data_IF_895674118373
#
_entry.id   IF_895674118373
#
_cell.length_a   1.000
_cell.length_b   1.000
_cell.length_c   1.000
_cell.angle_alpha   90.00
_cell.angle_beta   90.00
_cell.angle_gamma   90.00
#
_symmetry.space_group_name_H-M   'P 1'
#
loop_
_entity.id
_entity.type
_entity.pdbx_description
1 polymer ?
#
# COMPACT_ATOMS: atom_id res chain seq x y z
N UNK A 1 6.63 -15.16 32.43
CA UNK A 1 6.59 -14.38 30.87
C UNK A 1 8.08 -14.11 29.89
N UNK A 2 8.59 -14.88 30.07
CA UNK A 2 10.05 -15.01 29.19
C UNK A 2 9.44 -15.85 27.90
N UNK A 3 7.80 -15.98 27.55
CA UNK A 3 8.30 -17.23 26.55
C UNK A 3 6.85 -16.65 24.75
N UNK A 4 6.51 -15.43 25.19
CA UNK A 4 5.62 -14.65 24.31
C UNK A 4 6.28 -13.59 23.04
N UNK A 5 7.75 -13.44 23.71
CA UNK A 5 8.40 -11.86 22.55
C UNK A 5 9.28 -12.84 21.55
N UNK A 6 9.06 -14.18 21.59
CA UNK A 6 9.36 -15.03 20.25
C UNK A 6 8.58 -15.00 18.99
N UNK A 7 7.35 -15.10 19.29
CA UNK A 7 6.15 -14.97 18.23
C UNK A 7 5.82 -13.54 17.61
N UNK A 8 5.55 -12.36 18.30
CA UNK A 8 5.94 -11.30 17.25
C UNK A 8 6.87 -10.99 16.88
N UNK A 9 8.27 -11.22 17.26
CA UNK A 9 9.15 -11.40 16.17
C UNK A 9 9.55 -11.88 15.01
N UNK A 10 9.13 -13.06 14.70
CA UNK A 10 9.04 -13.86 13.76
C UNK A 10 7.57 -13.56 12.71
N UNK A 11 6.77 -12.36 13.52
CA UNK A 11 5.87 -11.93 12.11
C UNK A 11 6.09 -10.86 11.58
N UNK A 12 7.12 -9.62 12.29
CA UNK A 12 7.58 -8.82 12.25
C UNK A 12 8.55 -9.29 11.11
N UNK A 13 9.91 -9.80 11.60
CA UNK A 13 10.59 -10.38 10.72
C UNK A 13 9.96 -10.74 9.09
N UNK A 14 9.06 -11.56 9.17
CA UNK A 14 8.32 -12.06 8.27
C UNK A 14 7.59 -11.13 7.34
N UNK A 15 7.34 -10.07 7.81
CA UNK A 15 6.97 -9.12 7.33
C UNK A 15 8.04 -8.14 6.67
N UNK A 16 9.15 -7.37 7.14
CA UNK A 16 9.81 -6.74 6.33
C UNK A 16 10.46 -7.51 5.70
N UNK A 17 10.82 -9.09 5.91
CA UNK A 17 11.52 -9.86 4.65
C UNK A 17 11.11 -9.57 3.52
N UNK A 18 9.34 -10.69 3.72
CA UNK A 18 8.81 -10.05 2.66
C UNK A 18 8.93 -8.91 1.70
N UNK A 19 8.26 -7.74 2.40
CA UNK A 19 8.41 -6.52 1.79
C UNK A 19 9.78 -6.02 1.15
N UNK A 20 10.58 -6.15 2.13
CA UNK A 20 12.04 -5.94 1.15
C UNK A 20 12.39 -6.74 -0.14
N UNK A 21 11.95 -8.41 0.09
CA UNK A 21 12.07 -9.25 -0.97
C UNK A 21 11.35 -9.04 -2.38
N UNK A 22 9.95 -8.64 -2.08
CA UNK A 22 9.48 -8.18 -3.05
C UNK A 22 10.11 -6.44 -3.71
N UNK A 23 10.37 -5.72 -3.35
CA UNK A 23 10.89 -4.20 -3.45
C UNK A 23 12.65 -4.64 -4.48
N UNK A 24 13.10 -5.89 -3.86
CA UNK A 24 14.13 -5.67 -4.85
C UNK A 24 14.17 -6.13 -5.77
N UNK A 25 13.17 -7.42 -5.65
CA UNK A 25 12.70 -7.98 -6.91
C UNK A 25 12.45 -6.68 -8.07
N UNK A 26 11.44 -5.81 -7.60
CA UNK A 26 10.89 -5.18 -8.31
C UNK A 26 12.05 -4.20 -8.78
N UNK A 27 13.10 -3.85 -7.85
CA UNK A 27 14.13 -3.41 -8.43
C UNK A 27 15.07 -3.79 -9.36
N UNK A 28 14.86 -4.63 -9.39
CA UNK A 28 15.78 -5.52 -10.15
C UNK A 28 15.17 -5.71 -11.85
N UNK A 29 14.01 -5.79 -11.51
CA UNK A 29 12.87 -5.78 -12.45
C UNK A 29 13.04 -4.15 -13.75
N UNK A 30 12.97 -3.11 -12.90
CA UNK A 30 13.34 -1.73 -13.47
C UNK A 30 14.37 -1.72 -13.87
N UNK A 31 15.27 -2.05 -13.10
CA UNK A 31 16.78 -1.86 -13.69
C UNK A 31 16.72 -2.76 -15.09
N UNK A 32 16.33 -4.02 -15.06
CA UNK A 32 16.90 -4.99 -16.67
C UNK A 32 15.33 -4.45 -17.54
N UNK A 33 14.36 -3.43 -17.02
CA UNK A 33 13.78 -2.51 -18.59
C UNK A 33 14.93 -1.76 -18.63
N UNK A 34 15.05 -0.71 -17.31
CA UNK A 34 15.88 0.89 -17.88
C UNK A 34 16.97 0.36 -19.11
N UNK A 35 17.76 -0.72 -18.89
CA UNK A 35 18.74 -1.03 -19.55
C UNK A 35 18.35 -2.03 -21.31
N UNK A 36 17.18 -2.30 -21.24
CA UNK A 36 16.67 -2.88 -22.33
C UNK A 36 16.35 -1.78 -23.11
N UNK A 37 15.48 -1.06 -22.51
CA UNK A 37 15.09 0.16 -23.22
C UNK A 37 16.10 0.98 -23.86
N UNK A 38 16.98 1.70 -23.02
CA UNK A 38 18.56 2.17 -23.03
C UNK A 38 18.85 1.49 -24.15
N UNK A 39 19.56 0.04 -24.20
CA UNK A 39 19.71 -0.16 -25.67
C UNK A 39 19.34 -0.55 -26.68
N UNK A 40 18.18 -0.74 -26.67
CA UNK A 40 16.92 -0.27 -27.76
C UNK A 40 16.99 0.91 -28.60
N UNK A 41 17.07 1.76 -27.43
CA UNK A 41 16.96 3.33 -28.10
C UNK A 41 18.13 3.91 -28.22
N UNK A 42 19.37 3.29 -28.39
CA UNK A 42 20.56 3.57 -28.62
C UNK A 42 20.81 3.03 -30.24
N UNK A 43 20.58 1.53 -30.13
CA UNK A 43 20.77 0.63 -31.81
C UNK A 43 19.60 1.54 -32.53
N UNK A 44 18.13 1.51 -32.45
CA UNK A 44 17.37 2.37 -32.65
C UNK A 44 17.17 3.47 -33.46
N UNK A 45 18.54 4.10 -32.48
CA UNK A 45 18.26 5.85 -32.94
C UNK A 45 17.20 6.73 -32.29
N UNK A 46 16.45 6.14 -31.34
CA UNK A 46 15.59 6.66 -31.04
C UNK A 46 14.97 7.53 -29.57
N UNK A 47 15.39 8.86 -30.00
CA UNK A 47 15.49 9.52 -28.41
C UNK A 47 14.26 9.39 -27.35
N UNK A 48 13.20 9.28 -28.09
CA UNK A 48 11.65 8.72 -26.82
C UNK A 48 12.01 7.74 -26.33
N UNK A 49 12.83 6.56 -27.06
CA UNK A 49 12.67 4.84 -26.11
C UNK A 49 14.43 5.45 -24.99
N UNK A 50 14.74 6.38 -25.37
CA UNK A 50 16.14 6.88 -24.32
C UNK A 50 15.96 7.29 -22.86
N UNK A 51 14.73 8.38 -23.87
CA UNK A 51 13.35 9.39 -22.18
C UNK A 51 13.03 8.52 -21.71
N UNK A 52 12.66 7.12 -22.57
CA UNK A 52 11.89 6.20 -21.50
C UNK A 52 12.63 5.42 -20.50
N UNK A 53 13.64 4.79 -21.11
CA UNK A 53 14.95 4.25 -20.00
C UNK A 53 14.99 4.81 -18.87
N UNK A 54 15.69 6.64 -19.12
CA UNK A 54 15.67 7.38 -17.93
C UNK A 54 14.22 7.40 -17.01
N UNK A 55 13.29 7.30 -17.62
CA UNK A 55 12.26 7.50 -16.90
C UNK A 55 11.92 5.79 -15.76
N UNK A 56 12.20 5.26 -16.91
CA UNK A 56 12.36 3.59 -15.66
C UNK A 56 13.26 3.46 -15.06
N UNK A 57 14.39 4.18 -15.51
CA UNK A 57 15.47 4.00 -13.97
C UNK A 57 15.07 5.39 -12.88
N UNK A 58 14.39 6.25 -13.35
CA UNK A 58 13.52 7.01 -11.98
C UNK A 58 12.65 6.51 -11.34
N UNK A 59 12.23 5.17 -11.80
CA UNK A 59 10.86 4.44 -11.06
C UNK A 59 11.56 3.80 -9.77
N UNK A 60 12.83 2.97 -10.01
CA UNK A 60 13.75 2.71 -8.85
C UNK A 60 13.66 3.38 -7.53
N UNK A 61 13.92 4.82 -7.99
CA UNK A 61 13.75 6.31 -6.59
C UNK A 61 12.31 5.37 -6.11
N UNK A 62 11.07 5.15 -6.73
CA UNK A 62 9.93 5.44 -5.73
C UNK A 62 10.31 4.01 -4.53
N UNK A 63 10.74 3.03 -5.47
CA UNK A 63 10.25 1.67 -4.73
C UNK A 63 11.69 2.12 -3.44
N UNK A 64 12.71 2.57 -3.86
CA UNK A 64 13.64 2.86 -2.46
C UNK A 64 12.79 3.82 -1.46
N UNK A 65 11.82 4.51 -1.63
CA UNK A 65 11.21 5.42 -0.50
C UNK A 65 10.09 4.39 -0.05
N UNK A 66 9.65 3.23 -0.33
CA UNK A 66 8.88 1.69 -0.06
C UNK A 66 10.01 1.04 0.89
N UNK A 67 10.93 0.89 0.81
CA UNK A 67 11.89 0.18 1.38
C UNK A 67 12.45 0.97 3.15
N UNK A 68 12.27 2.71 2.63
CA UNK A 68 12.72 3.72 3.71
C UNK A 68 11.39 3.27 4.16
N UNK A 69 10.70 3.68 4.34
CA UNK A 69 9.28 3.29 4.64
C UNK A 69 9.19 2.47 5.76
N UNK A 70 8.90 1.38 5.07
CA UNK A 70 9.04 0.05 5.74
C UNK A 70 9.87 -0.04 6.93
N UNK A 71 11.65 0.09 6.47
CA UNK A 71 12.48 -0.35 7.11
C UNK A 71 12.05 0.79 8.60
N UNK A 72 11.69 2.05 8.61
CA UNK A 72 10.86 2.75 9.46
C UNK A 72 10.28 2.51 10.18
N UNK A 73 8.83 2.30 9.27
CA UNK A 73 7.65 1.70 10.20
C UNK A 73 8.40 0.48 11.33
N UNK A 74 9.17 -0.50 10.93
CA UNK A 74 10.01 -1.39 11.37
C UNK A 74 10.92 -1.43 12.73
N UNK A 75 11.02 -0.07 12.72
CA UNK A 75 11.83 0.04 13.88
C UNK A 75 11.12 -0.13 15.29
N UNK A 76 12.01 -0.31 15.98
CA UNK A 76 11.37 -0.91 17.94
C UNK A 76 10.70 0.30 18.08
N UNK A 77 9.69 0.13 19.49
CA UNK A 77 9.55 1.33 20.08
C UNK A 77 11.37 2.37 20.70
N UNK A 78 10.97 3.42 21.04
CA UNK A 78 12.12 4.05 21.69
C UNK A 78 11.81 5.25 22.73
N UNK A 79 12.14 6.20 23.58
CA UNK A 79 12.12 6.71 24.09
C UNK A 79 10.97 8.04 23.93
N UNK A 80 11.31 8.45 22.46
CA UNK A 80 10.63 9.30 21.93
C UNK A 80 9.19 9.16 21.08
N UNK A 81 9.26 7.42 20.82
CA UNK A 81 7.87 6.83 20.12
C UNK A 81 7.48 5.65 20.55
N UNK A 82 7.20 5.71 22.64
CA UNK A 82 6.99 4.30 22.61
C UNK A 82 5.82 3.59 22.72
N UNK A 83 4.79 3.99 21.22
CA UNK A 83 4.21 3.13 20.78
C UNK A 83 4.62 2.67 19.54
N UNK A 84 5.97 2.87 19.00
CA UNK A 84 7.02 2.41 17.36
C UNK A 84 6.71 3.60 16.42
N UNK A 85 6.98 3.21 15.70
CA UNK A 85 7.30 4.16 14.13
C UNK A 85 5.94 3.31 12.89
N UNK A 86 5.38 2.21 13.53
CA UNK A 86 4.50 1.72 12.29
C UNK A 86 3.57 2.65 11.11
N UNK A 87 3.50 3.70 12.06
CA UNK A 87 2.63 4.75 10.78
C UNK A 87 3.67 5.42 9.94
N UNK A 88 4.82 5.51 9.92
CA UNK A 88 5.81 5.52 8.82
C UNK A 88 5.42 5.07 7.23
N UNK A 89 4.77 4.03 7.79
CA UNK A 89 4.02 3.64 6.34
C UNK A 89 3.51 3.77 5.84
N UNK A 90 2.48 5.22 6.52
CA UNK A 90 1.39 5.24 6.01
C UNK A 90 1.87 6.52 5.68
N UNK A 91 3.05 7.25 6.22
CA UNK A 91 3.68 8.34 5.31
C UNK A 91 4.25 8.38 3.82
N UNK A 92 5.32 7.35 4.00
CA UNK A 92 5.45 6.91 2.72
C UNK A 92 4.57 6.22 1.93
N UNK A 93 3.50 5.38 2.27
CA UNK A 93 2.49 5.36 1.09
C UNK A 93 1.26 7.09 0.70
N UNK A 94 1.48 8.11 1.59
CA UNK A 94 1.27 9.07 1.29
C UNK A 94 2.18 10.11 0.48
N UNK A 95 3.30 9.78 0.66
CA UNK A 95 4.40 10.12 -0.62
C UNK A 95 3.99 9.64 -1.73
N UNK A 96 3.96 8.95 -2.03
CA UNK A 96 4.08 7.79 -3.09
C UNK A 96 2.47 7.91 -4.02
N UNK A 97 1.69 8.07 -3.22
CA UNK A 97 -0.01 8.68 -3.85
C UNK A 97 0.22 9.94 -4.47
N UNK A 98 0.87 10.73 -3.34
CA UNK A 98 1.18 12.17 -4.18
C UNK A 98 2.27 12.31 -5.47
N UNK A 99 2.73 11.17 -5.35
CA UNK A 99 3.40 11.10 -6.53
C UNK A 99 2.96 10.66 -8.09
N UNK A 100 1.78 9.20 -7.44
CA UNK A 100 1.32 8.81 -8.80
C UNK A 100 0.46 10.37 -9.13
N UNK A 101 -0.19 11.22 -8.07
CA UNK A 101 -1.47 11.78 -8.91
C UNK A 101 -0.62 12.93 -9.25
N UNK A 102 0.49 13.02 -9.03
CA UNK A 102 1.16 14.16 -9.69
C UNK A 102 1.55 13.68 -10.92
N UNK A 103 1.75 12.67 -11.37
CA UNK A 103 2.51 11.87 -12.49
C UNK A 103 1.45 11.31 -13.45
N UNK A 104 -0.28 11.26 -12.60
CA UNK A 104 -0.97 11.10 -13.54
C UNK A 104 -1.69 12.47 -14.02
N UNK A 105 -2.06 13.85 -13.02
CA UNK A 105 -2.37 14.97 -13.81
C UNK A 105 -1.04 15.49 -14.78
N UNK A 106 -0.04 15.46 -14.51
CA UNK A 106 0.72 16.02 -15.85
C UNK A 106 0.72 15.19 -17.25
N UNK A 107 -0.30 13.79 -17.09
CA UNK A 107 0.01 13.13 -18.30
C UNK A 107 -1.88 13.73 -18.83
N UNK A 108 -2.93 13.67 -17.73
CA UNK A 108 -4.27 14.33 -17.91
C UNK A 108 -4.11 15.93 -18.49
N UNK A 109 -3.58 16.19 -18.10
CA UNK A 109 -2.59 17.98 -18.75
C UNK A 109 -2.61 17.88 -20.08
N UNK A 110 -1.17 17.08 -20.18
CA UNK A 110 -0.57 16.95 -21.74
C UNK A 110 -1.57 16.46 -22.51
N UNK A 111 -2.40 15.30 -22.24
CA UNK A 111 -3.81 15.16 -23.13
C UNK A 111 -4.41 15.88 -23.53
N UNK A 112 -4.77 16.96 -22.58
CA UNK A 112 -5.88 17.99 -23.04
C UNK A 112 -5.06 18.92 -23.70
N UNK A 113 -4.11 19.40 -23.67
CA UNK A 113 -3.18 20.65 -24.61
C UNK A 113 -3.63 19.69 -25.68
N UNK A 114 -3.05 18.59 -25.95
CA UNK A 114 -3.00 17.89 -27.38
C UNK A 114 -4.62 18.51 -27.76
N UNK A 115 -5.46 18.09 -27.20
CA UNK A 115 -6.95 17.74 -27.64
C UNK A 115 -7.30 19.71 -28.23
N UNK A 116 -6.78 20.40 -27.29
CA UNK A 116 -7.52 21.85 -27.74
C UNK A 116 -6.49 22.81 -28.83
N UNK A 117 -4.78 22.13 -28.34
CA UNK A 117 -3.92 22.70 -29.67
C UNK A 117 -3.74 22.12 -31.07
N UNK A 118 -4.66 20.82 -31.52
CA UNK A 118 -4.69 20.01 -32.50
C UNK A 118 -3.64 19.66 -32.95
N UNK A 119 -2.40 19.49 -31.91
CA UNK A 119 -1.02 19.53 -32.46
C UNK A 119 -0.79 18.00 -32.46
N UNK A 120 -1.20 17.40 -33.38
CA UNK A 120 -1.35 15.97 -34.09
C UNK A 120 -0.07 15.35 -35.22
N UNK A 121 0.60 16.71 -35.98
CA UNK A 121 1.89 16.30 -36.44
C UNK A 121 2.42 16.40 -35.85
N UNK A 122 3.28 16.21 -35.04
CA UNK A 122 4.89 15.44 -34.46
C UNK A 122 5.02 14.57 -33.94
N UNK A 123 4.19 13.27 -33.87
CA UNK A 123 4.40 11.31 -33.69
C UNK A 123 5.24 11.38 -34.93
N UNK A 124 6.66 11.25 -34.01
CA UNK A 124 7.37 10.35 -34.84
C UNK A 124 7.13 9.03 -35.03
N UNK A 125 7.09 7.97 -35.87
CA UNK A 125 6.52 6.68 -35.86
C UNK A 125 7.63 5.65 -35.33
N UNK A 126 7.62 5.46 -34.16
CA UNK A 126 9.03 4.82 -33.80
C UNK A 126 8.98 2.96 -34.37
N UNK A 127 10.71 2.86 -34.62
CA UNK A 127 10.81 1.43 -35.39
C UNK A 127 10.22 0.34 -34.58
N UNK A 128 10.03 -0.78 -35.27
CA UNK A 128 9.66 -2.33 -35.36
C UNK A 128 10.48 -2.39 -33.60
N UNK A 129 11.29 -2.21 -33.54
CA UNK A 129 12.50 -2.85 -32.35
C UNK A 129 11.84 -1.76 -30.90
N UNK A 130 11.67 -0.70 -31.25
CA UNK A 130 11.19 0.43 -30.10
C UNK A 130 9.48 -0.50 -29.81
N UNK A 131 8.70 -0.89 -30.77
CA UNK A 131 7.43 -1.73 -30.31
C UNK A 131 7.76 -2.78 -29.83
N UNK A 132 8.41 -3.25 -30.06
CA UNK A 132 8.56 -4.98 -29.13
C UNK A 132 9.26 -4.41 -27.97
N UNK A 133 10.18 -3.75 -27.35
CA UNK A 133 10.57 -3.36 -26.39
C UNK A 133 9.53 -2.71 -25.57
N UNK A 134 8.63 -1.55 -26.19
CA UNK A 134 7.54 -1.33 -25.36
C UNK A 134 6.47 -2.25 -25.01
N UNK A 135 6.42 -3.19 -25.94
CA UNK A 135 5.39 -4.84 -25.44
C UNK A 135 5.93 -5.62 -24.25
N UNK A 136 7.41 -5.63 -23.84
CA UNK A 136 8.01 -6.42 -22.99
C UNK A 136 8.15 -5.77 -21.75
N UNK A 137 7.86 -3.91 -21.89
CA UNK A 137 7.80 -3.07 -20.75
C UNK A 137 6.54 -3.25 -20.28
N UNK A 138 5.73 -3.08 -20.82
CA UNK A 138 4.35 -3.32 -20.76
C UNK A 138 3.89 -4.24 -20.07
N UNK A 139 4.12 -5.32 -20.78
CA UNK A 139 4.15 -6.90 -20.28
C UNK A 139 4.60 -7.20 -18.77
N UNK A 140 6.09 -6.53 -18.52
CA UNK A 140 6.80 -6.52 -17.30
C UNK A 140 6.48 -5.66 -16.23
N UNK A 141 5.86 -4.50 -16.70
CA UNK A 141 5.24 -4.27 -15.73
C UNK A 141 3.71 -3.95 -14.95
N UNK A 142 2.92 -4.70 -16.11
CA UNK A 142 1.54 -5.50 -15.44
C UNK A 142 1.72 -6.66 -14.46
N UNK A 143 3.06 -7.35 -14.69
CA UNK A 143 3.48 -8.35 -14.18
C UNK A 143 3.94 -8.14 -12.56
N UNK A 144 4.62 -6.86 -13.08
CA UNK A 144 5.49 -6.15 -11.21
C UNK A 144 4.24 -5.84 -10.77
N UNK A 145 3.05 -5.03 -11.23
CA UNK A 145 1.82 -4.70 -10.50
C UNK A 145 1.44 -5.60 -9.76
N UNK A 146 0.53 -6.88 -10.39
CA UNK A 146 -0.11 -7.98 -9.79
C UNK A 146 0.90 -9.15 -8.90
N UNK A 147 1.86 -8.90 -9.14
CA UNK A 147 3.19 -9.32 -7.95
C UNK A 147 2.83 -8.76 -7.05
N UNK A 148 3.40 -7.33 -6.74
CA UNK A 148 3.53 -6.52 -6.14
C UNK A 148 2.46 -6.39 -4.94
N UNK A 149 1.37 -6.37 -5.99
CA UNK A 149 -0.25 -6.15 -5.30
C UNK A 149 -0.53 -7.18 -4.49
N UNK A 150 -0.24 -8.75 -5.02
CA UNK A 150 -0.69 -9.73 -4.50
C UNK A 150 -0.06 -9.90 -3.00
N UNK A 151 1.42 -9.26 -3.06
CA UNK A 151 2.52 -9.29 -1.11
C UNK A 151 1.66 -8.18 -0.49
N UNK A 152 1.47 -6.87 -1.38
CA UNK A 152 0.85 -5.85 -0.29
C UNK A 152 -0.13 -6.47 0.08
N UNK A 153 -1.04 -6.79 -0.29
CA UNK A 153 -2.53 -7.46 0.16
C UNK A 153 -2.45 -8.47 1.34
N UNK A 154 -0.98 -9.39 0.79
CA UNK A 154 -1.05 -10.25 2.01
C UNK A 154 -0.26 -9.96 3.12
N UNK A 155 0.72 -8.99 3.51
CA UNK A 155 1.25 -8.16 4.68
C UNK A 155 0.27 -7.07 5.16
N UNK A 156 -0.62 -6.68 4.37
CA UNK A 156 -1.70 -5.19 4.59
C UNK A 156 -0.87 -3.92 4.73
N UNK A 157 0.14 -3.67 3.32
CA UNK A 157 1.43 -2.66 3.26
C UNK A 157 0.70 -1.68 2.39
N UNK A 158 0.51 -1.09 2.75
CA UNK A 158 -0.30 0.43 1.84
C UNK A 158 0.09 1.44 1.13
N UNK A 159 2.04 1.00 1.71
CA UNK A 159 3.08 1.54 0.92
C UNK A 159 3.55 0.57 -0.34
N UNK A 160 3.32 -0.94 -0.18
CA UNK A 160 3.50 -1.61 -1.52
C UNK A 160 2.54 -1.36 -2.09
N UNK A 161 0.99 -1.55 -1.73
CA UNK A 161 0.17 -1.40 -2.34
C UNK A 161 0.09 0.01 -3.96
N UNK A 162 1.03 1.15 -2.61
CA UNK A 162 1.53 2.20 -3.64
C UNK A 162 2.43 2.38 -4.73
N UNK A 163 3.34 1.42 -4.13
CA UNK A 163 4.03 1.21 -5.13
C UNK A 163 3.56 0.14 -6.31
N UNK A 164 2.72 -0.73 -6.06
CA UNK A 164 2.31 -1.91 -7.24
C UNK A 164 0.97 -0.55 -7.87
N UNK A 165 0.76 0.33 -7.49
CA UNK A 165 -0.14 0.95 -8.48
C UNK A 165 0.64 1.99 -9.16
N UNK A 166 1.95 2.52 -8.86
CA UNK A 166 2.92 3.29 -9.53
C UNK A 166 3.15 2.26 -10.98
N UNK A 167 3.56 0.98 -10.84
CA UNK A 167 3.86 0.17 -11.89
C UNK A 167 3.00 -0.29 -13.13
N UNK A 168 1.38 -0.28 -12.25
CA UNK A 168 0.29 0.15 -12.90
C UNK A 168 -0.06 1.35 -13.93
N UNK A 169 0.37 1.96 -13.31
CA UNK A 169 0.18 3.55 -13.93
C UNK A 169 1.27 3.63 -15.01
N UNK A 170 2.58 3.08 -14.82
CA UNK A 170 3.71 3.27 -15.94
C UNK A 170 2.73 2.30 -16.94
N UNK A 171 2.36 0.83 -16.92
CA UNK A 171 2.15 0.05 -17.70
C UNK A 171 1.23 0.72 -18.72
N UNK A 172 -0.39 1.21 -18.01
CA UNK A 172 -1.33 1.94 -18.45
C UNK A 172 -0.71 3.33 -19.28
N UNK A 173 0.32 3.85 -19.25
CA UNK A 173 0.47 4.86 -19.57
C UNK A 173 1.75 4.27 -21.27
N UNK A 174 2.46 3.42 -21.39
CA UNK A 174 2.88 3.22 -21.75
C UNK A 174 2.01 2.09 -22.83
N UNK A 175 1.13 2.04 -22.45
CA UNK A 175 -0.68 1.15 -23.05
C UNK A 175 -0.94 2.18 -24.71
N UNK A 176 -1.46 3.19 -23.37
CA UNK A 176 -1.63 4.40 -24.26
C UNK A 176 -1.06 5.54 -25.46
N UNK A 177 0.43 5.38 -25.05
CA UNK A 177 1.44 5.48 -26.31
C UNK A 177 1.14 4.30 -27.65
N UNK A 178 0.72 3.69 -26.95
CA UNK A 178 1.17 2.53 -27.71
C UNK A 178 -0.34 2.26 -28.79
N UNK A 179 -1.30 2.49 -28.15
CA UNK A 179 -2.85 2.85 -28.77
C UNK A 179 -2.59 4.28 -29.68
N UNK A 180 -2.29 4.94 -29.15
CA UNK A 180 -2.09 6.89 -29.82
C UNK A 180 -0.88 6.28 -31.02
N UNK A 181 -0.06 5.45 -30.70
CA UNK A 181 0.79 5.20 -32.71
C UNK A 181 0.01 4.81 -33.60
N UNK A 182 -0.79 3.69 -32.76
CA UNK A 182 -1.36 3.12 -33.64
C UNK A 182 -2.86 3.24 -34.17
N UNK A 183 -3.80 4.23 -33.02
CA UNK A 183 -4.32 5.43 -33.84
C UNK A 183 -4.05 6.07 -35.22
N UNK A 184 -2.77 7.17 -34.55
CA UNK A 184 -2.28 7.64 -35.70
C UNK A 184 -2.29 7.04 -36.65
N UNK A 185 -1.38 5.80 -37.14
CA UNK A 185 -1.59 4.73 -38.21
C UNK A 185 -2.39 5.02 -39.10
N UNK A 186 -3.77 4.53 -38.20
CA UNK A 186 -5.28 4.51 -39.33
C UNK A 186 -5.61 5.64 -39.58
N UNK A 187 -4.99 7.25 -38.98
CA UNK A 187 -5.39 8.63 -39.54
C UNK A 187 -6.60 9.05 -38.89
N UNK A 188 -6.50 8.46 -37.37
CA UNK A 188 -7.41 8.88 -35.56
C UNK A 188 -6.29 9.77 -34.85
N UNK A 189 -5.16 10.94 -35.17
CA UNK A 189 -4.14 11.10 -33.88
C UNK A 189 -4.67 11.28 -32.75
N UNK A 190 -6.03 11.77 -32.91
CA UNK A 190 -6.93 12.16 -31.74
C UNK A 190 -6.68 11.26 -30.39
N UNK A 191 -7.14 9.70 -30.95
CA UNK A 191 -7.04 8.25 -29.76
C UNK A 191 -6.29 8.44 -28.85
N UNK A 192 -4.89 8.44 -29.19
CA UNK A 192 -3.43 9.06 -28.02
C UNK A 192 -4.33 10.08 -26.81
N UNK A 193 -4.35 10.99 -27.29
CA UNK A 193 -4.90 12.21 -26.16
C UNK A 193 -6.23 11.94 -25.66
N UNK A 194 -7.56 11.02 -26.34
CA UNK A 194 -8.54 10.54 -25.47
C UNK A 194 -7.99 8.97 -24.83
N UNK A 195 -7.35 8.60 -24.95
CA UNK A 195 -6.60 7.20 -23.84
C UNK A 195 -6.38 8.01 -22.86
N UNK A 196 -5.18 8.74 -22.64
CA UNK A 196 -4.26 8.88 -21.84
C UNK A 196 -4.93 10.19 -20.71
N UNK A 197 -5.93 10.39 -21.53
CA UNK A 197 -7.41 11.03 -20.53
C UNK A 197 -7.89 10.17 -19.50
N UNK A 198 -8.40 9.16 -20.40
CA UNK A 198 -8.96 8.11 -19.45
C UNK A 198 -8.18 7.70 -18.72
N UNK A 199 -6.89 7.10 -19.30
CA UNK A 199 -5.63 6.93 -18.28
C UNK A 199 -5.37 7.53 -17.03
N UNK A 200 -5.20 8.73 -16.80
CA UNK A 200 -5.18 9.84 -16.02
C UNK A 200 -6.20 9.26 -15.05
N UNK A 201 -7.99 9.34 -15.35
CA UNK A 201 -8.88 9.16 -14.30
C UNK A 201 -8.74 7.98 -13.56
N UNK A 202 -8.29 7.27 -14.29
CA UNK A 202 -7.92 5.54 -13.54
C UNK A 202 -7.01 5.89 -12.67
N UNK A 203 -5.88 6.53 -12.77
CA UNK A 203 -4.65 6.88 -12.01
C UNK A 203 -5.14 7.98 -10.73
N UNK A 204 -5.88 9.28 -11.05
CA UNK A 204 -6.05 9.80 -9.87
C UNK A 204 -7.15 9.40 -9.16
N UNK A 205 -7.83 8.21 -9.39
CA UNK A 205 -8.70 7.55 -8.18
C UNK A 205 -7.92 6.42 -7.54
N UNK A 206 -7.20 5.77 -8.09
CA UNK A 206 -6.12 5.01 -7.48
C UNK A 206 -5.20 5.90 -6.65
N UNK A 207 -4.77 6.90 -7.07
CA UNK A 207 -3.96 7.54 -5.97
C UNK A 207 -4.53 8.61 -4.84
N UNK A 208 -6.06 8.59 -5.25
CA UNK A 208 -6.98 9.03 -3.88
C UNK A 208 -7.46 7.72 -3.03
N UNK A 209 -7.96 6.84 -3.71
CA UNK A 209 -8.22 5.80 -2.95
C UNK A 209 -7.08 5.09 -1.89
N UNK A 210 -5.33 5.23 -2.01
CA UNK A 210 -4.60 5.32 -1.60
C UNK A 210 -4.47 6.05 -0.78
N UNK A 211 -4.13 7.15 -0.79
CA UNK A 211 -4.36 8.26 0.05
C UNK A 211 -5.15 8.85 1.38
N UNK A 212 -6.34 8.50 0.76
CA UNK A 212 -7.50 8.18 1.74
C UNK A 212 -7.22 7.02 2.88
N UNK A 213 -7.10 5.88 2.37
CA UNK A 213 -7.03 4.22 3.28
C UNK A 213 -5.58 5.20 4.05
N UNK A 214 -4.46 5.92 3.49
CA UNK A 214 -3.21 5.72 4.22
C UNK A 214 -3.78 7.01 5.39
N UNK A 215 -4.55 8.25 4.79
CA UNK A 215 -5.02 8.99 6.04
C UNK A 215 -5.80 8.88 7.18
N UNK A 216 -6.78 7.21 6.66
CA UNK A 216 -7.62 7.14 7.41
C UNK A 216 -6.87 6.31 8.49
N UNK A 217 -5.80 5.54 7.85
CA UNK A 217 -5.12 5.06 9.39
C UNK A 217 -4.36 5.80 9.84
N UNK A 218 -3.70 6.83 9.59
CA UNK A 218 -3.39 7.72 10.73
C UNK A 218 -4.10 8.30 11.36
N UNK A 219 -5.42 8.87 11.13
CA UNK A 219 -6.29 9.51 12.18
C UNK A 219 -7.42 8.38 12.77
N UNK A 220 -6.15 6.50 13.34
CA UNK A 220 -6.86 6.39 14.17
C UNK A 220 -8.67 5.45 13.35
N UNK A 221 -8.45 5.06 12.54
CA UNK A 221 -9.13 3.90 11.76
C UNK A 221 -9.79 3.27 12.77
N UNK A 222 -10.65 2.84 12.34
CA UNK A 222 -11.29 1.44 13.28
C UNK A 222 -11.06 0.20 12.41
N UNK A 223 -10.67 -1.18 12.61
CA UNK A 223 -10.45 -2.29 12.08
C UNK A 223 -11.91 -2.92 11.33
N UNK A 224 -11.82 -3.27 10.72
CA UNK A 224 -13.35 -4.05 9.96
C UNK A 224 -14.19 -4.73 10.86
N UNK A 225 -15.81 -4.50 10.26
CA UNK A 225 -16.48 -4.80 11.23
C UNK A 225 -16.54 -6.55 11.38
N UNK A 226 -16.12 -6.93 10.86
CA UNK A 226 -15.81 -8.33 10.88
C UNK A 226 -14.40 -8.87 11.89
N UNK A 227 -13.84 -8.57 11.91
CA UNK A 227 -13.01 -8.66 13.13
C UNK A 227 -13.06 -7.71 14.21
N UNK A 228 -13.64 -6.85 14.22
CA UNK A 228 -14.56 -6.13 15.59
C UNK A 228 -15.24 -6.93 16.27
N UNK A 229 -16.12 -7.61 15.04
CA UNK A 229 -17.00 -8.81 16.19
C UNK A 229 -16.28 -9.99 16.40
N UNK A 230 -15.56 -10.42 16.00
CA UNK A 230 -14.28 -11.55 15.79
C UNK A 230 -13.75 -11.49 17.62
N UNK A 231 -13.17 -10.11 17.65
CA UNK A 231 -12.64 -9.58 19.44
C UNK A 231 -14.01 -9.32 20.26
N UNK A 232 -14.70 -9.22 20.05
CA UNK A 232 -16.21 -9.15 20.64
C UNK A 232 -16.61 -10.13 21.14
N UNK A 233 -16.48 -11.27 20.07
CA UNK A 233 -16.95 -12.75 20.12
C UNK A 233 -15.81 -13.35 21.25
N UNK A 234 -14.67 -13.61 20.99
CA UNK A 234 -13.74 -13.42 21.89
C UNK A 234 -14.09 -13.26 23.28
N UNK A 235 -14.45 -12.01 23.65
CA UNK A 235 -14.33 -11.25 24.67
C UNK A 235 -15.50 -12.07 25.57
N UNK A 236 -16.82 -12.10 24.97
CA UNK A 236 -17.91 -12.74 25.82
C UNK A 236 -17.77 -14.27 25.60
N UNK A 237 -16.52 -14.74 25.17
CA UNK A 237 -16.08 -16.45 25.73
C UNK A 237 -16.18 -16.40 26.93
N UNK A 238 -15.62 -15.43 27.91
CA UNK A 238 -15.28 -15.26 29.36
C UNK A 238 -16.80 -15.20 30.26
N UNK A 239 -17.02 -16.05 30.75
CA UNK A 239 -18.46 -16.34 31.17
C UNK A 239 -18.24 -15.36 32.55
N UNK A 240 -17.35 -15.06 33.30
CA UNK A 240 -17.41 -14.19 34.19
C UNK A 240 -17.48 -12.61 33.92
N UNK A 241 -17.59 -12.50 32.29
CA UNK A 241 -17.77 -10.87 31.68
C UNK A 241 -19.51 -11.03 31.49
N UNK A 242 -19.66 -9.94 31.89
CA UNK A 242 -21.04 -9.82 31.62
C UNK A 242 -22.05 -9.06 30.80
N UNK A 243 -21.16 -7.92 30.15
CA UNK A 243 -21.19 -7.10 28.49
C UNK A 243 -19.49 -6.27 28.61
N UNK A 244 -19.87 -6.28 27.84
CA UNK A 244 -18.89 -4.87 27.23
C UNK A 244 -19.20 -3.80 26.86
N UNK A 245 -18.88 -2.68 27.75
CA UNK A 245 -19.54 -1.61 27.78
C UNK A 245 -19.00 -0.79 26.92
N UNK A 246 -17.51 -1.36 26.03
CA UNK A 246 -16.82 -0.17 24.90
C UNK A 246 -15.93 -1.25 24.57
N UNK A 247 -16.22 -1.35 23.32
CA UNK A 247 -14.73 -1.83 22.47
C UNK A 247 -14.45 -0.78 21.02
N UNK A 248 -13.42 0.16 21.60
CA UNK A 248 -12.99 0.75 20.12
C UNK A 248 -11.34 -0.28 19.87
N UNK A 249 -11.28 -0.28 18.53
CA UNK A 249 -10.12 -0.79 17.78
C UNK A 249 -9.74 0.28 17.04
N UNK A 250 -8.45 0.18 16.96
CA UNK A 250 -7.60 1.41 16.09
C UNK A 250 -6.47 0.91 14.84
N UNK A 251 -6.75 1.56 13.53
CA UNK A 251 -5.42 0.26 13.11
C UNK A 251 -4.22 1.39 12.98
N UNK A 252 -2.59 0.34 13.37
CA UNK A 252 -1.60 1.29 13.80
C UNK A 252 -0.78 0.70 12.87
N UNK A 253 -0.68 1.44 11.56
CA UNK A 253 0.60 0.95 10.01
C UNK A 253 -0.59 -0.69 10.01
N UNK A 254 0.50 -1.82 10.29
CA UNK A 254 -0.26 -3.01 9.82
C UNK A 254 -0.71 -4.16 11.54
N UNK A 255 -0.94 -2.83 12.67
CA UNK A 255 -1.44 -3.62 14.08
C UNK A 255 -2.81 -3.19 14.34
N UNK A 256 -3.34 -3.60 15.23
CA UNK A 256 -4.34 -3.27 15.70
C UNK A 256 -4.00 -2.90 16.97
N UNK A 257 -4.65 -1.89 17.98
CA UNK A 257 -4.68 -1.70 19.55
C UNK A 257 -6.59 -1.65 19.42
N UNK A 258 -6.18 -2.21 21.15
CA UNK A 258 -7.93 -2.59 21.18
C UNK A 258 -8.15 -1.77 22.84
N UNK A 259 -8.90 -0.65 22.83
CA UNK A 259 -8.90 -0.24 24.23
C UNK A 259 -10.63 -1.01 25.05
N UNK A 260 -10.84 -1.73 25.55
CA UNK A 260 -11.86 -2.53 25.80
C UNK A 260 -12.74 -1.77 27.21
N UNK A 261 -13.43 -1.85 27.73
CA UNK A 261 -14.08 -2.19 28.81
C UNK A 261 -15.03 -2.95 28.80
N UNK A 262 -14.75 -3.84 30.14
CA UNK A 262 -16.07 -4.89 30.18
C UNK A 262 -16.66 -4.69 31.47
N UNK A 263 -17.91 -5.62 32.06
CA UNK A 263 -18.95 -5.03 33.01
C UNK A 263 -18.21 -6.57 33.58
N UNK A 264 -18.00 -6.72 35.35
CA UNK A 264 -17.62 -7.60 35.92
C UNK A 264 -18.91 -7.75 37.30
N UNK A 265 -18.95 -8.67 38.02
CA UNK A 265 -19.60 -8.73 39.35
C UNK A 265 -18.51 -8.14 40.47
N UNK A 266 -19.35 -6.74 40.46
CA UNK A 266 -19.38 -5.42 41.57
C UNK A 266 -19.06 -5.72 42.56
N UNK A 267 -19.00 -7.27 43.01
CA UNK A 267 -18.69 -7.89 44.07
C UNK A 267 -17.62 -8.65 44.19
N UNK A 268 -16.83 -8.89 43.87
CA UNK A 268 -15.48 -9.13 43.16
C UNK A 268 -14.48 -8.70 43.86
N UNK A 269 -13.72 -9.27 44.33
CA UNK A 269 -12.44 -8.75 45.10
C UNK A 269 -11.66 -7.97 43.82
N UNK A 270 -10.68 -7.28 44.38
CA UNK A 270 -9.58 -6.60 42.96
C UNK A 270 -9.36 -7.85 42.09
N UNK A 271 -8.40 -8.51 42.84
CA UNK A 271 -7.59 -9.75 42.24
C UNK A 271 -8.17 -10.49 41.00
N UNK A 272 -9.65 -10.97 41.71
CA UNK A 272 -10.78 -11.85 40.68
C UNK A 272 -10.61 -10.90 39.52
N UNK A 273 -10.96 -9.68 39.79
CA UNK A 273 -11.73 -8.92 38.37
C UNK A 273 -10.27 -8.63 38.14
N UNK A 274 -8.65 -8.20 38.11
CA UNK A 274 -8.17 -7.99 37.66
C UNK A 274 -7.17 -9.31 36.61
N UNK A 275 -7.62 -10.68 37.30
CA UNK A 275 -7.73 -12.01 36.01
C UNK A 275 -8.80 -12.57 35.06
N UNK A 276 -9.67 -11.68 35.80
CA UNK A 276 -10.57 -11.76 34.25
C UNK A 276 -10.00 -11.09 33.57
N UNK A 277 -9.86 -9.76 33.74
CA UNK A 277 -8.90 -8.57 32.50
C UNK A 277 -7.99 -9.57 31.83
N UNK A 278 -6.79 -9.77 32.24
CA UNK A 278 -5.11 -10.92 31.99
C UNK A 278 -6.52 -12.05 31.32
N UNK A 279 -6.82 -12.61 31.70
CA UNK A 279 -7.84 -13.68 30.87
C UNK A 279 -8.20 -13.53 29.54
N UNK A 280 -9.03 -12.13 29.48
CA UNK A 280 -9.51 -11.71 28.35
C UNK A 280 -8.39 -11.01 27.33
N UNK A 281 -7.04 -10.05 28.04
CA UNK A 281 -6.20 -9.82 27.52
C UNK A 281 -5.17 -10.95 26.57
N UNK A 282 -5.38 -11.93 27.46
CA UNK A 282 -4.55 -13.37 26.53
C UNK A 282 -5.15 -13.98 25.72
N UNK A 283 -6.38 -13.80 26.02
CA UNK A 283 -7.19 -14.70 24.77
C UNK A 283 -7.53 -13.81 23.46
N UNK A 284 -7.52 -12.26 23.83
CA UNK A 284 -7.59 -11.70 21.99
C UNK A 284 -5.87 -11.38 21.42
N UNK A 285 -5.19 -11.77 22.39
CA UNK A 285 -3.41 -11.66 22.32
C UNK A 285 -3.42 -13.35 21.10
N UNK A 286 -3.68 -14.12 21.79
CA UNK A 286 -3.36 -15.59 21.23
C UNK A 286 -4.45 -15.99 20.19
N UNK A 287 -5.38 -15.31 20.16
CA UNK A 287 -6.29 -15.33 19.09
C UNK A 287 -6.04 -14.36 17.79
N UNK A 288 -5.73 -13.38 17.96
CA UNK A 288 -5.49 -11.80 16.90
C UNK A 288 -4.26 -11.50 16.76
N UNK A 289 -3.26 -12.12 16.09
CA UNK A 289 -1.86 -12.34 16.12
C UNK A 289 -1.29 -10.63 15.49
N UNK A 290 -2.35 -9.98 14.99
CA UNK A 290 -2.50 -8.29 14.65
C UNK A 290 -2.40 -7.56 15.69
N UNK A 291 -3.54 -8.13 16.71
CA UNK A 291 -3.21 -7.08 17.96
C UNK A 291 -2.32 -7.21 18.62
N UNK A 292 -1.17 -5.85 18.39
CA UNK A 292 -0.27 -5.66 19.41
C UNK A 292 -0.09 -5.10 20.82
N UNK A 293 -1.45 -4.20 21.31
CA UNK A 293 -1.55 -3.85 22.10
C UNK A 293 -3.04 -3.74 23.01
N UNK A 294 -3.61 -4.03 23.93
CA UNK A 294 -5.19 -4.30 24.42
C UNK A 294 -4.89 -3.85 26.13
N UNK A 295 -5.46 -3.04 26.07
CA UNK A 295 -6.39 -1.83 27.33
C UNK A 295 -7.58 -2.44 27.77
N UNK A 296 -7.27 -3.08 28.75
CA UNK A 296 -8.52 -3.74 29.32
C UNK A 296 -9.01 -2.89 30.54
N UNK A 297 -10.11 -2.07 30.45
CA UNK A 297 -11.07 -1.76 31.31
C UNK A 297 -11.65 -2.33 32.44
N UNK A 298 -12.18 -2.26 33.43
CA UNK A 298 -12.96 -3.30 34.55
C UNK A 298 -13.71 -2.34 35.01
N UNK A 299 -14.91 -2.70 34.72
CA UNK A 299 -16.06 -1.72 35.30
C UNK A 299 -17.05 -2.51 36.31
N UNK A 300 -17.47 -2.11 37.45
CA UNK A 300 -18.48 -3.38 38.67
C UNK A 300 -19.74 -3.25 37.65
N UNK A 301 -20.57 -3.87 37.59
CA UNK A 301 -21.59 -4.06 37.61
C UNK A 301 -22.61 -3.62 38.75
N UNK A 302 -23.23 -2.59 38.56
CA UNK A 302 -24.26 -1.92 39.74
C UNK A 302 -25.02 -3.32 40.32
N UNK A 303 -25.03 -3.29 41.75
CA UNK A 303 -25.40 -4.32 42.70
C UNK A 303 -26.76 -3.81 42.85
N UNK A 304 -27.76 -4.65 42.31
CA UNK A 304 -29.37 -3.91 42.61
C UNK A 304 -29.50 -4.33 44.07
#
# INVERSE_FOLDING_TARGET
MKKERGNSHCKEYNFQSVANKVSINTIIGNMLLAILKFLSGVIAHSNAMISDAIHSASDVFSTFVVIIGIRLASKKPDKEHPYGHERLECVAAIILSMVLFITGLWIGIEALQNIIQKNYSNLQVPGVLALIAAGISIISKEGMYWYTRYYAKKIDSSALMADAWHHRSDALSSIGALIGILGARIGFPIMDSIASLVIFIFIAKAAFDIFKDAIDKMVDRSCDKDTENKIYDCIMENKDVLCVDLLKTRIFGNKIYVDLEIQVNGLYPLQKAHNIAEAVHDNIEKNFLNVKHIMVHVNPSKVE
#
